data_IF_283193022435
#
_entry.id   IF_283193022435
#
_cell.length_a   1.000
_cell.length_b   1.000
_cell.length_c   1.000
_cell.angle_alpha   90.00
_cell.angle_beta   90.00
_cell.angle_gamma   90.00
#
_symmetry.space_group_name_H-M   'P 1'
#
loop_
_entity.id
_entity.type
_entity.pdbx_description
1 polymer ?
#
# COMPACT_ATOMS: atom_id res chain seq x y z
N UNK A 1 5.77 -12.36 -7.26
CA UNK A 1 4.40 -12.56 -6.58
C UNK A 1 4.93 -12.02 -5.35
N UNK A 2 3.92 -11.13 -4.68
CA UNK A 2 4.08 -11.49 -2.81
C UNK A 2 3.66 -12.14 -2.41
N UNK A 3 4.78 -12.64 -1.12
CA UNK A 3 4.83 -14.14 -0.27
C UNK A 3 3.58 -13.88 0.24
N UNK A 4 2.73 -12.73 0.72
CA UNK A 4 1.56 -12.90 1.69
C UNK A 4 0.60 -13.69 1.07
N UNK A 5 0.76 -13.39 -0.53
CA UNK A 5 -0.62 -13.72 -0.86
C UNK A 5 -0.24 -15.64 -1.15
N UNK A 6 -2.07 -15.70 -0.66
CA UNK A 6 -2.21 -17.33 -0.87
C UNK A 6 -1.77 -17.89 -2.54
N UNK A 7 -1.27 -19.31 -2.46
CA UNK A 7 -0.58 -19.72 -3.61
C UNK A 7 -2.02 -20.21 -4.84
N UNK A 8 -3.18 -20.07 -4.30
CA UNK A 8 -4.52 -20.41 -4.77
C UNK A 8 -4.74 -18.83 -5.72
N UNK A 9 -4.86 -18.13 -5.14
CA UNK A 9 -4.90 -16.92 -5.93
C UNK A 9 -3.83 -16.66 -7.21
N UNK A 10 -2.28 -16.79 -7.23
CA UNK A 10 -1.59 -16.97 -8.00
C UNK A 10 -1.91 -18.27 -9.34
N UNK A 11 -1.97 -19.37 -8.70
CA UNK A 11 -2.45 -20.47 -9.96
C UNK A 11 -3.41 -19.83 -10.21
N UNK A 12 -4.60 -18.96 -9.54
CA UNK A 12 -5.80 -18.92 -9.69
C UNK A 12 -5.90 -17.80 -11.50
N UNK A 13 -5.01 -16.28 -11.03
CA UNK A 13 -4.59 -15.75 -11.66
C UNK A 13 -3.94 -16.15 -13.39
N UNK A 14 -3.01 -17.01 -13.12
CA UNK A 14 -2.77 -18.18 -14.08
C UNK A 14 -3.85 -18.87 -15.00
N UNK A 15 -4.53 -19.48 -14.38
CA UNK A 15 -5.65 -19.96 -15.27
C UNK A 15 -6.52 -19.54 -15.55
N UNK A 16 -6.90 -17.88 -15.31
CA UNK A 16 -7.75 -17.39 -15.97
C UNK A 16 -7.00 -16.43 -16.99
N UNK A 17 -5.98 -16.63 -16.88
CA UNK A 17 -4.66 -16.00 -17.89
C UNK A 17 -4.57 -17.02 -19.05
N UNK A 18 -3.99 -18.22 -18.63
CA UNK A 18 -4.23 -19.00 -20.02
C UNK A 18 -5.63 -19.09 -20.53
N UNK A 19 -6.93 -19.21 -19.91
CA UNK A 19 -7.99 -19.37 -20.41
C UNK A 19 -7.92 -18.16 -21.61
N UNK A 20 -7.69 -16.92 -21.74
CA UNK A 20 -7.92 -15.80 -22.04
C UNK A 20 -7.19 -15.67 -23.42
N UNK A 21 -5.99 -16.45 -23.19
CA UNK A 21 -4.56 -16.84 -24.07
C UNK A 21 -4.92 -17.85 -25.07
N UNK A 22 -5.61 -18.47 -24.35
CA UNK A 22 -6.68 -19.40 -25.58
C UNK A 22 -7.85 -19.23 -26.61
N UNK A 23 -8.48 -18.54 -25.81
CA UNK A 23 -9.37 -17.92 -26.42
C UNK A 23 -8.46 -16.60 -27.41
N UNK A 24 -7.91 -16.23 -27.42
CA UNK A 24 -7.08 -15.11 -28.46
C UNK A 24 -7.24 -16.20 -29.39
N UNK A 25 -6.11 -17.09 -29.12
CA UNK A 25 -5.53 -17.85 -30.11
C UNK A 25 -6.64 -18.32 -31.62
N UNK A 26 -7.75 -19.22 -30.61
CA UNK A 26 -8.94 -19.80 -30.72
C UNK A 26 -9.85 -18.70 -32.11
N UNK A 27 -9.38 -17.16 -31.37
CA UNK A 27 -10.33 -16.51 -32.36
C UNK A 27 -9.44 -15.81 -33.72
N UNK A 28 -7.74 -16.05 -33.71
CA UNK A 28 -7.25 -15.93 -34.91
C UNK A 28 -7.01 -14.10 -34.27
N UNK A 29 -6.63 -14.22 -32.73
CA UNK A 29 -6.17 -13.18 -32.57
C UNK A 29 -4.63 -12.90 -31.91
N UNK A 30 -3.22 -13.23 -32.69
CA UNK A 30 -2.29 -12.84 -32.74
C UNK A 30 -1.90 -11.65 -31.33
N UNK A 31 -0.64 -11.73 -30.91
CA UNK A 31 0.09 -10.58 -30.02
C UNK A 31 0.03 -10.90 -28.51
N UNK A 32 -0.76 -11.45 -27.90
CA UNK A 32 -0.98 -11.55 -26.64
C UNK A 32 0.23 -12.38 -26.03
N UNK A 33 0.76 -11.87 -24.74
CA UNK A 33 1.91 -12.20 -24.10
C UNK A 33 1.66 -12.84 -22.60
N UNK A 34 1.97 -13.83 -21.57
CA UNK A 34 1.75 -13.34 -20.48
C UNK A 34 3.20 -14.17 -19.55
N UNK A 35 3.25 -14.02 -18.60
CA UNK A 35 4.06 -14.30 -17.51
C UNK A 35 5.27 -13.46 -17.74
N UNK A 36 6.06 -13.90 -18.31
CA UNK A 36 7.68 -13.82 -19.16
C UNK A 36 7.61 -12.35 -19.41
N UNK A 37 6.51 -12.41 -20.47
CA UNK A 37 6.47 -11.25 -21.20
C UNK A 37 5.80 -10.11 -20.86
N UNK A 38 5.49 -9.91 -19.35
CA UNK A 38 5.50 -8.63 -18.58
C UNK A 38 6.53 -8.80 -17.66
N UNK A 39 6.92 -7.37 -16.95
CA UNK A 39 7.51 -7.45 -15.49
C UNK A 39 6.37 -7.88 -14.49
N UNK A 40 5.43 -7.66 -14.38
CA UNK A 40 4.21 -7.71 -13.12
C UNK A 40 4.34 -8.93 -12.20
N UNK A 41 5.52 -8.61 -10.96
CA UNK A 41 5.75 -9.33 -10.08
C UNK A 41 4.92 -8.87 -8.74
N UNK A 42 3.63 -7.90 -9.06
CA UNK A 42 2.08 -7.52 -7.57
C UNK A 42 3.19 -7.50 -6.06
N UNK A 43 4.36 -6.91 -5.72
CA UNK A 43 4.19 -6.04 -4.62
C UNK A 43 3.54 -4.88 -4.45
N UNK A 44 3.44 -3.95 -5.28
CA UNK A 44 2.90 -2.75 -4.77
C UNK A 44 1.22 -3.29 -4.95
N UNK A 45 0.57 -2.94 -3.61
CA UNK A 45 -0.97 -3.03 -3.30
C UNK A 45 -1.41 -2.02 -3.46
N UNK A 46 -0.85 -0.79 -3.75
CA UNK A 46 -2.34 0.45 -3.90
C UNK A 46 -3.15 0.74 -5.54
N UNK A 47 -2.97 -0.34 -5.93
CA UNK A 47 -4.00 -0.44 -7.56
C UNK A 47 -5.25 -1.21 -7.05
N UNK A 48 -6.26 -0.93 -7.81
CA UNK A 48 -7.71 -1.46 -7.55
C UNK A 48 -7.43 -3.22 -7.55
N UNK A 49 -6.68 -3.45 -9.04
CA UNK A 49 -6.56 -5.00 -8.92
C UNK A 49 -5.60 -5.68 -8.19
N UNK A 50 -4.24 -5.15 -7.22
CA UNK A 50 -3.13 -5.44 -6.75
C UNK A 50 -3.82 -5.38 -5.00
N UNK A 51 -4.96 -4.61 -4.88
CA UNK A 51 -5.64 -4.56 -3.74
C UNK A 51 -6.53 -5.79 -3.43
N UNK A 52 -7.15 -6.51 -4.47
CA UNK A 52 -8.35 -7.24 -4.89
C UNK A 52 -7.72 -8.64 -4.69
N UNK A 53 -6.00 -8.65 -5.09
CA UNK A 53 -5.42 -9.88 -4.73
C UNK A 53 -5.31 -10.14 -3.13
N UNK A 54 -4.79 -9.44 -2.34
CA UNK A 54 -4.85 -9.24 -1.02
C UNK A 54 -6.12 -9.38 -0.59
N UNK A 55 -7.02 -9.58 -1.70
CA UNK A 55 -8.88 -9.79 -0.87
C UNK A 55 -9.08 -11.58 -1.27
N UNK A 56 -8.41 -12.30 -1.89
CA UNK A 56 -8.66 -13.89 -2.60
C UNK A 56 -9.75 -13.48 -3.46
N UNK A 57 -9.42 -12.17 -4.56
CA UNK A 57 -9.96 -12.45 -5.05
C UNK A 57 -9.33 -12.51 -6.88
N UNK A 58 -9.32 -13.09 -7.74
CA UNK A 58 -8.44 -12.73 -8.80
C UNK A 58 -8.48 -11.76 -9.83
N UNK A 59 -8.01 -10.62 -9.82
CA UNK A 59 -7.87 -10.09 -10.49
C UNK A 59 -7.11 -9.43 -11.70
N UNK A 60 -7.51 -9.40 -12.68
CA UNK A 60 -6.89 -9.52 -14.22
C UNK A 60 -7.07 -7.98 -14.44
N UNK A 61 -5.95 -8.18 -15.07
CA UNK A 61 -5.80 -6.13 -16.07
C UNK A 61 -4.94 -6.90 -17.60
N UNK A 62 -5.96 -6.40 -18.39
CA UNK A 62 -5.31 -6.44 -19.96
C UNK A 62 -5.51 -5.10 -20.43
N UNK A 63 -4.08 -5.48 -21.14
CA UNK A 63 -3.24 -4.14 -21.59
C UNK A 63 -3.04 -4.58 -22.90
N UNK A 64 -3.69 -3.16 -23.84
CA UNK A 64 -3.53 -3.56 -25.29
C UNK A 64 -3.10 -2.35 -26.10
N UNK A 65 -2.36 -2.14 -27.35
CA UNK A 65 -2.16 -1.45 -28.16
C UNK A 65 -3.46 -0.90 -28.19
N UNK A 66 -3.51 0.80 -28.70
CA UNK A 66 -5.22 1.15 -28.89
C UNK A 66 -5.01 2.56 -29.07
N UNK A 67 -5.57 3.50 -30.68
CA UNK A 67 -5.38 4.80 -30.96
C UNK A 67 -6.38 5.43 -31.45
N UNK A 68 -7.38 6.53 -30.98
CA UNK A 68 -8.27 7.26 -32.30
C UNK A 68 -7.81 6.82 -33.80
N UNK A 69 -6.44 7.30 -33.66
CA UNK A 69 -5.57 7.19 -35.12
C UNK A 69 -5.21 5.68 -35.26
N UNK A 70 -5.60 5.44 -36.47
CA UNK A 70 -4.82 3.83 -36.99
C UNK A 70 -3.64 4.34 -36.45
N UNK A 71 -2.47 3.10 -36.66
CA UNK A 71 -0.89 2.81 -35.70
C UNK A 71 -0.65 1.78 -36.43
N UNK A 72 0.59 1.82 -36.33
CA UNK A 72 1.30 1.18 -37.04
C UNK A 72 1.59 -0.19 -35.88
N UNK A 73 1.79 -1.46 -35.67
CA UNK A 73 2.54 -2.43 -35.13
C UNK A 73 3.61 -2.45 -35.87
N UNK A 74 4.55 -2.02 -35.26
CA UNK A 74 5.89 -2.26 -35.90
C UNK A 74 6.68 -3.74 -35.59
N UNK A 75 7.62 -3.98 -36.59
CA UNK A 75 8.31 -5.52 -36.84
C UNK A 75 9.21 -5.16 -35.09
N UNK A 76 9.47 -6.26 -34.21
CA UNK A 76 9.83 -6.72 -33.19
C UNK A 76 10.63 -8.32 -32.95
N UNK A 77 11.64 -8.65 -33.67
CA UNK A 77 12.37 -9.42 -34.56
C UNK A 77 11.90 -10.51 -33.38
N UNK A 78 12.89 -9.71 -31.84
CA UNK A 78 12.93 -11.31 -30.97
C UNK A 78 11.16 -11.41 -30.41
N UNK A 79 10.39 -10.81 -30.80
CA UNK A 79 8.90 -11.28 -31.01
C UNK A 79 8.04 -11.83 -31.92
N UNK A 80 9.01 -12.22 -32.48
CA UNK A 80 8.90 -13.17 -33.55
C UNK A 80 8.76 -14.73 -33.80
N UNK A 81 10.11 -15.21 -32.75
CA UNK A 81 10.24 -16.80 -32.45
C UNK A 81 8.69 -16.58 -31.18
N UNK A 82 7.89 -17.54 -31.37
CA UNK A 82 6.85 -18.26 -30.40
C UNK A 82 7.80 -19.16 -29.32
N UNK A 83 6.57 -18.62 -28.20
CA UNK A 83 7.45 -19.12 -26.88
C UNK A 83 6.13 -19.87 -26.44
N UNK A 84 6.19 -20.54 -24.90
CA UNK A 84 5.35 -21.09 -24.35
C UNK A 84 4.34 -19.32 -23.92
N UNK A 85 4.99 -18.61 -23.39
CA UNK A 85 4.82 -17.35 -23.24
C UNK A 85 3.95 -16.42 -23.99
N UNK A 86 4.71 -16.67 -25.60
CA UNK A 86 4.35 -15.56 -26.70
C UNK A 86 3.75 -16.61 -27.54
N UNK A 87 3.16 -17.47 -27.57
CA UNK A 87 2.39 -18.70 -28.67
C UNK A 87 1.78 -18.09 -29.97
N UNK A 88 1.47 -16.86 -30.10
CA UNK A 88 0.97 -16.67 -31.47
C UNK A 88 1.20 -14.94 -31.56
N UNK A 89 2.69 -15.12 -31.96
CA UNK A 89 3.08 -14.02 -32.32
C UNK A 89 2.27 -12.86 -33.38
N UNK A 90 1.85 -11.35 -33.35
CA UNK A 90 1.05 -10.55 -34.32
C UNK A 90 2.25 -10.17 -35.60
N UNK A 91 1.89 -10.08 -36.91
CA UNK A 91 3.22 -9.81 -38.04
C UNK A 91 2.89 -8.01 -37.62
N UNK A 92 3.95 -7.60 -38.18
CA UNK A 92 3.45 -5.83 -38.79
C UNK A 92 2.39 -5.52 -39.40
N UNK A 93 2.22 -4.51 -39.05
CA UNK A 93 1.42 -4.02 -40.33
C UNK A 93 2.12 -3.20 -40.77
N UNK A 94 1.28 -3.01 -42.65
CA UNK A 94 1.88 -2.89 -43.88
C UNK A 94 1.56 -1.04 -44.18
N UNK A 95 1.84 -0.35 -45.06
CA UNK A 95 1.00 0.79 -45.25
C UNK A 95 0.01 1.23 -45.46
N UNK A 96 -0.22 -0.01 -45.83
CA UNK A 96 -2.26 -0.38 -46.80
C UNK A 96 -2.94 -1.53 -45.71
N UNK A 97 -2.38 -1.71 -44.86
CA UNK A 97 -3.32 -2.41 -43.25
C UNK A 97 -2.77 -1.93 -41.99
N UNK A 98 -2.97 -1.17 -41.45
CA UNK A 98 -2.65 -0.22 -40.10
C UNK A 98 -3.38 -1.10 -39.14
N UNK A 99 -3.12 -0.97 -37.75
CA UNK A 99 -3.96 -1.43 -36.79
C UNK A 99 -5.09 -0.17 -36.25
N UNK A 100 -6.41 -0.51 -36.27
CA UNK A 100 -7.19 0.54 -35.73
C UNK A 100 -8.01 0.11 -34.68
N UNK A 101 -8.53 1.11 -34.09
CA UNK A 101 -9.22 0.95 -32.85
C UNK A 101 -9.98 -0.36 -32.71
N UNK A 102 -10.71 -0.15 -33.55
CA UNK A 102 -11.88 -1.51 -33.24
C UNK A 102 -11.43 -2.71 -32.80
N UNK A 103 -10.14 -3.27 -33.64
CA UNK A 103 -9.22 -4.90 -33.55
C UNK A 103 -9.13 -4.08 -31.80
N UNK A 104 -8.38 -3.50 -31.01
CA UNK A 104 -8.18 -3.53 -29.72
C UNK A 104 -9.30 -3.57 -29.05
N UNK A 105 -10.49 -2.97 -29.62
CA UNK A 105 -11.67 -3.20 -28.96
C UNK A 105 -12.53 -4.33 -28.93
N UNK A 106 -12.61 -5.63 -30.32
CA UNK A 106 -12.33 -6.63 -30.27
C UNK A 106 -11.63 -7.50 -29.52
N UNK A 107 -10.38 -7.23 -28.88
CA UNK A 107 -9.99 -7.90 -28.09
C UNK A 107 -9.93 -7.77 -26.79
N UNK A 108 -10.49 -6.74 -26.43
CA UNK A 108 -11.20 -5.99 -24.80
C UNK A 108 -12.66 -7.10 -25.15
N UNK A 109 -13.20 -7.33 -25.53
CA UNK A 109 -14.49 -8.11 -25.74
C UNK A 109 -14.16 -9.34 -25.58
N UNK A 110 -13.29 -10.06 -26.48
CA UNK A 110 -13.17 -11.56 -26.50
C UNK A 110 -12.16 -11.79 -24.80
N UNK A 111 -11.58 -10.80 -23.94
CA UNK A 111 -10.81 -11.22 -22.81
C UNK A 111 -11.84 -10.82 -21.69
N UNK A 112 -13.09 -10.62 -22.18
CA UNK A 112 -13.75 -10.43 -20.97
C UNK A 112 -14.52 -11.41 -21.59
N UNK A 113 -15.60 -11.88 -22.57
CA UNK A 113 -15.83 -12.93 -22.59
C UNK A 113 -15.11 -14.17 -21.97
N UNK A 114 -13.50 -14.28 -22.61
CA UNK A 114 -13.30 -15.35 -21.89
C UNK A 114 -13.15 -15.37 -20.35
N UNK A 115 -13.45 -14.34 -19.27
CA UNK A 115 -13.33 -14.60 -17.68
C UNK A 115 -14.66 -14.89 -17.77
N UNK A 116 -15.91 -14.49 -18.55
CA UNK A 116 -16.87 -15.23 -18.01
C UNK A 116 -17.09 -16.35 -18.67
N UNK A 117 -16.85 -17.03 -19.81
CA UNK A 117 -16.59 -18.41 -19.65
C UNK A 117 -16.03 -19.13 -19.11
N UNK A 118 -14.72 -19.05 -18.48
CA UNK A 118 -13.98 -19.78 -17.72
C UNK A 118 -14.44 -19.51 -16.28
N UNK A 119 -14.97 -18.49 -15.58
CA UNK A 119 -15.72 -18.34 -14.42
C UNK A 119 -16.72 -19.02 -14.49
N UNK A 120 -18.17 -19.19 -15.52
CA UNK A 120 -18.77 -20.20 -15.68
C UNK A 120 -18.85 -21.99 -15.73
N UNK A 121 -17.77 -22.05 -16.41
CA UNK A 121 -16.65 -23.72 -16.41
C UNK A 121 -16.45 -23.92 -15.64
N UNK A 122 -15.60 -23.32 -14.70
CA UNK A 122 -15.22 -23.18 -13.42
C UNK A 122 -15.53 -22.99 -11.76
N UNK A 123 -17.04 -22.56 -11.88
CA UNK A 123 -17.68 -21.60 -10.86
C UNK A 123 -17.93 -22.13 -9.19
N UNK A 124 -18.09 -23.97 -9.28
CA UNK A 124 -17.81 -24.48 -8.09
C UNK A 124 -16.16 -24.13 -7.63
N UNK A 125 -14.97 -24.79 -8.28
CA UNK A 125 -13.51 -24.29 -7.95
C UNK A 125 -13.17 -22.74 -7.87
N UNK A 126 -13.86 -21.47 -8.43
CA UNK A 126 -13.29 -19.80 -8.01
C UNK A 126 -13.81 -19.87 -6.14
N UNK A 127 -15.79 -19.98 -6.32
CA UNK A 127 -16.12 -20.18 -4.93
C UNK A 127 -15.47 -20.73 -3.93
N UNK A 128 -15.32 -21.81 -4.11
CA UNK A 128 -14.53 -22.78 -3.43
C UNK A 128 -13.39 -22.39 -2.93
N UNK A 129 -12.90 -22.06 -4.31
CA UNK A 129 -11.06 -21.50 -3.68
C UNK A 129 -10.55 -19.81 -2.92
N UNK A 130 -12.02 -19.18 -3.00
CA UNK A 130 -11.99 -17.69 -2.23
C UNK A 130 -12.53 -18.56 -0.45
N UNK A 131 -13.24 -19.35 -0.26
CA UNK A 131 -13.25 -19.75 0.69
C UNK A 131 -12.34 -20.55 1.62
N UNK A 132 -11.35 -20.77 0.53
CA UNK A 132 -9.79 -21.98 1.30
C UNK A 132 -9.46 -20.97 1.12
N UNK A 133 -8.70 -20.04 0.77
CA UNK A 133 -7.78 -18.64 1.04
C UNK A 133 -8.26 -17.88 1.73
N UNK A 134 -9.68 -17.56 2.32
CA UNK A 134 -9.65 -17.33 2.99
C UNK A 134 -9.72 -17.61 5.00
N UNK A 135 -9.78 -19.26 4.96
CA UNK A 135 -9.71 -20.08 5.66
C UNK A 135 -7.89 -20.18 5.26
N UNK A 136 -7.55 -20.51 5.38
CA UNK A 136 -5.74 -20.75 5.19
C UNK A 136 -5.61 -19.73 5.72
N UNK A 137 -5.55 -18.07 5.65
CA UNK A 137 -5.46 -16.84 6.25
C UNK A 137 -6.15 -16.72 7.51
N UNK A 138 -7.31 -17.37 8.15
CA UNK A 138 -7.80 -17.05 9.46
C UNK A 138 -6.90 -18.02 10.40
N UNK A 139 -6.67 -19.37 9.16
CA UNK A 139 -5.55 -20.72 10.11
C UNK A 139 -4.48 -19.81 10.45
N UNK A 140 -3.88 -19.19 9.39
CA UNK A 140 -2.28 -18.80 9.61
C UNK A 140 -1.91 -17.49 10.39
N UNK A 141 -3.26 -17.00 10.59
CA UNK A 141 -3.64 -15.85 12.07
C UNK A 141 -3.78 -16.12 13.03
N UNK A 142 -3.88 -17.58 12.95
CA UNK A 142 -4.47 -18.16 14.26
C UNK A 142 -3.49 -19.11 15.01
N UNK A 143 -2.45 -19.82 14.09
CA UNK A 143 -1.22 -20.15 14.74
C UNK A 143 0.19 -19.66 14.51
N UNK A 144 0.92 -20.31 14.86
CA UNK A 144 2.60 -19.82 14.40
C UNK A 144 2.65 -19.95 12.84
N UNK A 145 3.26 -18.97 12.33
CA UNK A 145 3.11 -19.03 10.72
C UNK A 145 4.63 -17.71 10.21
N UNK A 146 4.89 -18.53 9.29
CA UNK A 146 6.84 -17.73 8.81
C UNK A 146 6.21 -17.41 7.29
N UNK A 147 6.13 -16.56 6.96
CA UNK A 147 5.76 -15.76 5.67
C UNK A 147 7.58 -15.93 5.04
N UNK A 148 7.55 -16.58 4.22
CA UNK A 148 8.89 -16.64 3.45
C UNK A 148 9.78 -14.83 3.38
N UNK A 149 10.75 -15.06 3.62
CA UNK A 149 11.68 -13.70 3.34
C UNK A 149 13.02 -13.79 2.68
N UNK A 150 13.16 -13.47 1.20
CA UNK A 150 14.47 -14.45 0.77
C UNK A 150 16.02 -13.82 1.27
N UNK A 151 15.97 -12.69 2.02
CA UNK A 151 16.90 -12.59 2.45
C UNK A 151 17.57 -13.27 3.57
N UNK A 152 16.59 -13.83 4.48
CA UNK A 152 16.38 -14.61 5.56
C UNK A 152 16.74 -15.99 5.02
N UNK A 153 16.22 -16.53 4.20
CA UNK A 153 16.16 -17.54 3.72
C UNK A 153 17.79 -17.62 2.72
N UNK A 154 17.92 -16.63 2.23
CA UNK A 154 19.92 -16.57 1.73
C UNK A 154 20.85 -16.92 3.02
N UNK A 155 20.78 -15.77 3.79
CA UNK A 155 21.20 -15.91 5.41
C UNK A 155 21.15 -17.09 5.94
N UNK A 156 20.11 -17.68 6.04
CA UNK A 156 19.86 -19.57 6.73
C UNK A 156 21.18 -19.94 5.74
N UNK A 157 20.69 -20.16 4.54
CA UNK A 157 20.87 -21.42 3.71
C UNK A 157 22.87 -20.75 3.32
N UNK A 158 23.04 -19.83 3.62
CA UNK A 158 24.64 -19.33 3.71
C UNK A 158 25.40 -20.28 4.52
N UNK A 159 24.35 -19.67 6.26
CA UNK A 159 24.87 -20.24 7.31
C UNK A 159 25.35 -21.79 7.45
N UNK A 160 24.24 -22.64 6.56
CA UNK A 160 23.75 -23.93 6.55
C UNK A 160 24.85 -24.09 6.05
N UNK A 161 25.69 -23.49 4.57
CA UNK A 161 26.89 -23.87 3.96
C UNK A 161 26.01 -24.72 2.74
N UNK A 162 24.34 -24.45 2.67
CA UNK A 162 23.51 -24.96 1.42
C UNK A 162 22.90 -24.12 0.51
N UNK A 163 23.61 -23.14 0.06
CA UNK A 163 23.63 -21.98 -0.58
C UNK A 163 24.18 -22.56 -1.94
N UNK A 164 23.42 -22.00 -3.13
CA UNK A 164 23.79 -22.37 -4.48
C UNK A 164 25.38 -21.92 -4.59
N UNK A 165 26.23 -22.84 -5.37
CA UNK A 165 27.44 -22.53 -5.89
C UNK A 165 27.36 -20.44 -6.43
N UNK A 166 26.83 -19.93 -6.67
CA UNK A 166 26.96 -19.08 -6.92
C UNK A 166 26.46 -17.84 -5.83
N UNK A 167 26.81 -18.23 -5.17
CA UNK A 167 26.08 -16.89 -3.90
C UNK A 167 24.72 -16.38 -4.17
N UNK A 168 23.74 -16.73 -5.21
CA UNK A 168 22.74 -16.29 -5.67
C UNK A 168 21.57 -16.40 -4.51
N UNK A 169 20.31 -14.96 -4.56
CA UNK A 169 19.73 -15.21 -3.91
C UNK A 169 18.38 -16.68 -3.65
N UNK A 170 18.12 -16.89 -2.53
CA UNK A 170 16.77 -18.10 -2.70
C UNK A 170 15.80 -17.35 -3.42
N UNK A 171 15.63 -17.93 -4.77
CA UNK A 171 14.71 -17.31 -5.48
C UNK A 171 14.60 -18.31 -6.62
N UNK A 172 13.55 -18.27 -7.85
CA UNK A 172 13.38 -19.08 -8.96
C UNK A 172 14.70 -19.31 -9.13
N UNK A 173 15.08 -20.73 -9.45
CA UNK A 173 16.47 -20.64 -10.70
C UNK A 173 16.13 -20.40 -11.68
N UNK A 174 16.86 -19.54 -13.07
CA UNK A 174 16.27 -19.55 -14.45
C UNK A 174 17.43 -20.36 -15.20
N UNK A 175 18.03 -21.28 -14.93
CA UNK A 175 18.87 -22.01 -14.79
C UNK A 175 19.01 -23.75 -14.83
N UNK A 176 19.38 -24.52 -16.12
CA UNK A 176 19.39 -25.75 -16.81
C UNK A 176 19.82 -27.01 -15.37
N UNK A 177 19.11 -28.07 -14.82
CA UNK A 177 19.27 -29.03 -14.78
C UNK A 177 20.07 -29.72 -13.80
N UNK A 178 20.42 -29.37 -12.94
CA UNK A 178 21.17 -29.68 -11.64
C UNK A 178 20.95 -29.51 -10.27
N UNK A 179 19.90 -27.93 -10.29
CA UNK A 179 20.34 -27.22 -9.14
C UNK A 179 18.66 -27.95 -8.46
N UNK A 180 18.72 -28.11 -7.03
CA UNK A 180 17.67 -28.98 -6.47
C UNK A 180 17.71 -30.75 -6.31
N UNK A 181 18.42 -31.32 -6.86
CA UNK A 181 18.21 -32.52 -6.43
C UNK A 181 19.10 -32.26 -4.52
N UNK A 182 18.30 -32.33 -3.68
CA UNK A 182 18.44 -32.18 -2.26
C UNK A 182 19.74 -33.15 -2.30
N UNK A 183 20.88 -32.82 -2.15
CA UNK A 183 22.55 -33.76 -1.54
C UNK A 183 22.85 -33.62 0.01
N UNK A 184 21.65 -32.68 0.67
CA UNK A 184 22.01 -32.80 2.14
C UNK A 184 21.49 -34.43 2.47
N UNK A 185 21.95 -34.06 3.90
CA UNK A 185 21.26 -35.77 4.60
C UNK A 185 19.99 -35.04 5.48
N UNK A 186 19.45 -35.97 5.70
CA UNK A 186 17.99 -35.73 6.56
C UNK A 186 18.00 -34.99 7.84
N UNK A 187 19.22 -34.76 8.53
CA UNK A 187 19.74 -33.92 9.50
C UNK A 187 19.85 -32.39 9.54
N UNK A 188 20.55 -32.59 7.90
CA UNK A 188 21.26 -31.03 7.51
C UNK A 188 19.84 -30.65 6.98
N UNK A 189 18.92 -31.03 6.79
CA UNK A 189 17.76 -30.98 5.87
C UNK A 189 16.73 -30.39 7.72
N UNK A 190 16.48 -31.37 8.58
CA UNK A 190 16.18 -31.17 9.28
C UNK A 190 16.69 -29.17 10.13
N UNK A 191 17.93 -29.57 10.22
CA UNK A 191 18.70 -28.15 10.67
C UNK A 191 18.12 -26.89 10.08
N UNK A 192 18.48 -26.69 8.62
CA UNK A 192 17.59 -25.43 7.93
C UNK A 192 16.17 -25.12 8.35
N UNK A 193 15.20 -26.79 8.45
CA UNK A 193 14.20 -26.31 8.48
C UNK A 193 13.89 -25.51 9.84
N UNK A 194 14.45 -26.16 11.07
CA UNK A 194 14.31 -25.24 12.45
C UNK A 194 14.90 -23.74 12.28
N UNK A 195 15.90 -24.00 11.89
CA UNK A 195 16.52 -22.57 10.98
C UNK A 195 15.27 -21.44 10.28
N UNK A 196 14.55 -22.11 9.60
CA UNK A 196 13.47 -21.28 8.76
C UNK A 196 12.39 -20.61 10.17
N UNK A 197 12.13 -21.71 10.90
CA UNK A 197 11.01 -21.52 11.62
C UNK A 197 11.28 -21.32 13.26
N UNK A 198 12.07 -20.45 13.03
CA UNK A 198 12.59 -19.93 14.68
C UNK A 198 11.39 -19.16 15.36
N UNK A 199 10.94 -19.28 16.89
CA UNK A 199 10.09 -18.85 17.26
C UNK A 199 10.04 -17.46 16.91
N UNK A 200 10.81 -16.33 17.12
CA UNK A 200 11.02 -15.44 17.39
C UNK A 200 10.81 -14.84 16.15
N UNK A 201 10.89 -15.23 14.66
CA UNK A 201 10.57 -15.24 13.38
C UNK A 201 9.01 -15.07 12.93
N UNK A 202 8.16 -15.65 13.70
CA UNK A 202 6.90 -16.26 13.25
C UNK A 202 6.54 -14.76 12.64
N UNK A 203 5.30 -14.48 11.90
CA UNK A 203 4.63 -13.61 12.07
C UNK A 203 3.76 -13.30 13.42
N UNK A 204 3.69 -11.14 13.49
CA UNK A 204 2.74 -10.88 14.45
C UNK A 204 1.01 -11.81 14.42
N UNK A 205 0.57 -11.84 15.23
CA UNK A 205 -1.07 -12.27 15.82
C UNK A 205 -1.85 -11.31 15.55
N UNK A 206 -1.19 -9.98 15.67
CA UNK A 206 -2.07 -8.88 16.07
C UNK A 206 -1.06 -7.36 16.16
N UNK A 207 -1.92 -5.77 15.64
CA UNK A 207 -1.26 -4.70 15.34
C UNK A 207 -1.96 -4.31 16.96
N UNK A 208 -1.26 -3.02 17.66
CA UNK A 208 -2.27 -2.09 18.47
C UNK A 208 -1.32 -1.12 17.95
N UNK A 209 -2.36 -0.11 17.51
CA UNK A 209 -2.36 1.26 17.29
C UNK A 209 -2.31 2.22 18.43
N UNK A 210 -1.54 2.59 19.16
CA UNK A 210 -1.69 3.74 20.68
C UNK A 210 -2.60 4.53 20.33
N UNK A 211 -3.42 4.85 21.09
CA UNK A 211 -4.32 6.45 21.03
C UNK A 211 -3.36 7.52 21.23
N UNK A 212 -2.09 7.31 22.12
CA UNK A 212 -1.14 8.38 22.82
C UNK A 212 -0.22 8.82 21.89
N UNK A 213 -0.14 8.21 20.50
CA UNK A 213 1.49 8.80 19.49
C UNK A 213 0.80 10.29 19.37
N UNK A 214 1.65 10.47 18.65
CA UNK A 214 2.28 12.01 18.57
C UNK A 214 1.15 12.77 17.38
N UNK A 215 0.61 12.14 16.28
CA UNK A 215 -0.70 11.94 15.61
C UNK A 215 -1.78 11.19 15.39
N UNK A 216 -2.43 10.96 16.27
CA UNK A 216 -3.41 9.92 16.05
C UNK A 216 -4.50 10.29 14.78
N UNK A 217 -4.29 11.64 14.87
CA UNK A 217 -5.53 12.28 13.69
C UNK A 217 -5.04 10.89 12.50
N UNK A 218 -3.70 11.28 11.93
CA UNK A 218 -2.89 10.20 10.65
C UNK A 218 -3.22 9.17 10.90
N UNK A 219 -3.33 8.36 12.45
CA UNK A 219 -3.28 7.22 12.64
C UNK A 219 -4.83 6.89 12.44
N UNK A 220 -6.19 7.36 12.33
CA UNK A 220 -7.71 7.53 12.10
C UNK A 220 -7.12 7.36 10.68
N UNK A 221 -6.48 7.82 9.99
CA UNK A 221 -6.51 7.75 8.46
C UNK A 221 -6.29 6.75 8.00
N UNK A 222 -4.94 6.19 8.31
CA UNK A 222 -4.77 5.06 8.13
C UNK A 222 -5.72 3.64 8.78
N UNK A 223 -6.13 3.42 9.89
CA UNK A 223 -7.62 2.60 9.95
C UNK A 223 -8.47 2.99 8.98
N UNK A 224 -8.73 4.21 8.44
CA UNK A 224 -10.11 4.43 7.85
C UNK A 224 -9.12 3.62 6.30
N UNK A 225 -8.23 3.67 5.48
CA UNK A 225 -7.57 2.70 4.41
C UNK A 225 -8.13 1.19 4.73
N UNK A 226 -7.69 0.85 6.10
CA UNK A 226 -7.36 -0.80 6.42
C UNK A 226 -9.06 -1.11 6.28
N UNK A 227 -10.07 0.25 6.97
CA UNK A 227 -11.73 -0.09 6.79
C UNK A 227 -12.40 -0.06 5.22
N UNK A 228 -11.81 0.88 4.61
CA UNK A 228 -12.57 0.72 3.70
C UNK A 228 -12.21 -0.36 2.71
N UNK A 229 -10.80 -1.71 2.55
CA UNK A 229 -10.96 -2.45 2.10
C UNK A 229 -11.57 -3.78 2.91
N UNK A 230 -11.78 -3.77 3.99
CA UNK A 230 -12.34 -4.57 4.77
C UNK A 230 -11.73 -5.06 5.77
N UNK A 231 -11.14 -4.79 6.11
CA UNK A 231 -9.89 -4.81 7.19
C UNK A 231 -10.98 -4.99 8.61
N UNK A 232 -11.06 -6.07 9.01
CA UNK A 232 -12.05 -5.85 10.71
C UNK A 232 -10.42 -5.07 11.36
N UNK A 233 -11.24 -4.24 12.21
CA UNK A 233 -10.51 -2.93 13.23
C UNK A 233 -11.63 -3.17 14.43
N UNK A 234 -10.57 -3.62 16.10
CA UNK A 234 -11.08 -3.28 17.03
C UNK A 234 -10.31 -1.98 17.71
N UNK A 235 -11.60 -1.41 18.36
CA UNK A 235 -11.15 0.25 19.33
C UNK A 235 -11.66 -0.40 20.92
N UNK A 236 -10.35 0.35 21.33
CA UNK A 236 -10.48 -0.11 22.97
C UNK A 236 -11.55 0.80 23.40
N UNK A 237 -12.98 0.71 24.44
CA UNK A 237 -13.62 1.38 24.70
C UNK A 237 -13.44 1.86 25.99
N UNK A 238 -12.26 1.64 26.94
CA UNK A 238 -11.54 1.32 28.17
C UNK A 238 -10.47 1.06 28.22
N UNK A 239 -9.10 1.45 29.01
CA UNK A 239 -7.94 0.62 29.01
C UNK A 239 -8.19 -0.57 29.27
N UNK A 240 -7.18 -1.56 28.61
CA UNK A 240 -6.63 -2.47 28.77
C UNK A 240 -5.07 -2.92 28.56
N UNK A 241 -4.93 -4.24 29.04
CA UNK A 241 -3.68 -4.68 28.79
C UNK A 241 -3.62 -6.04 27.84
N UNK A 242 -2.53 -6.28 27.04
CA UNK A 242 -2.02 -7.09 26.30
C UNK A 242 -0.50 -7.10 26.31
N UNK A 243 -0.30 -8.76 26.13
CA UNK A 243 1.61 -8.67 26.17
C UNK A 243 2.07 -8.03 27.26
N UNK A 244 1.55 -7.62 28.50
CA UNK A 244 2.34 -7.02 29.74
C UNK A 244 2.69 -5.66 29.55
N UNK A 245 1.92 -5.12 28.10
CA UNK A 245 1.75 -3.36 27.95
C UNK A 245 0.14 -3.32 28.48
N UNK A 246 -0.05 -2.16 29.17
CA UNK A 246 -1.30 -1.50 28.68
C UNK A 246 -1.53 -0.13 27.90
N UNK A 247 -2.83 0.00 27.27
CA UNK A 247 -3.30 0.37 26.18
C UNK A 247 -4.31 1.43 26.61
N UNK A 248 -4.31 2.63 26.11
CA UNK A 248 -5.95 3.38 26.90
C UNK A 248 -6.94 3.09 25.86
N UNK A 249 -7.63 3.86 26.02
CA UNK A 249 -8.80 3.88 25.34
C UNK A 249 -8.93 4.88 24.27
N UNK A 250 -9.74 4.09 23.15
CA UNK A 250 -9.31 5.36 21.68
C UNK A 250 -8.06 4.06 20.88
N UNK A 251 -7.55 3.43 21.72
CA UNK A 251 -6.51 2.37 20.63
C UNK A 251 -7.21 1.81 20.09
N UNK A 252 -6.41 1.44 18.67
CA UNK A 252 -7.17 0.07 17.61
C UNK A 252 -6.05 -1.14 17.57
N UNK A 253 -7.34 -2.15 17.60
CA UNK A 253 -6.46 -3.44 17.44
C UNK A 253 -6.91 -3.92 15.77
N UNK A 254 -5.99 -4.51 15.47
CA UNK A 254 -5.94 -4.90 13.99
C UNK A 254 -5.66 -6.73 14.29
N UNK A 255 -6.07 -7.55 14.54
CA UNK A 255 -5.91 -9.01 15.06
C UNK A 255 -5.75 -9.31 13.27
N UNK A 256 -4.77 -10.55 13.15
CA UNK A 256 -4.61 -11.36 11.63
C UNK A 256 -5.22 -12.29 11.20
N UNK A 257 -5.90 -12.98 12.35
CA UNK A 257 -6.80 -13.87 11.82
C UNK A 257 -8.26 -13.83 11.41
N UNK A 258 -7.85 -12.59 10.20
CA UNK A 258 -9.27 -12.77 9.12
C UNK A 258 -8.79 -12.53 8.15
N UNK A 259 -9.66 -13.13 7.53
CA UNK A 259 -9.54 -13.82 6.03
C UNK A 259 -8.80 -12.81 4.58
N UNK A 260 -8.72 -11.89 5.01
CA UNK A 260 -7.56 -10.97 4.38
C UNK A 260 -6.26 -10.23 4.98
N UNK A 261 -6.30 -11.36 5.92
CA UNK A 261 -4.77 -11.23 6.61
C UNK A 261 -3.35 -10.65 5.70
N UNK A 262 -3.36 -11.32 4.25
CA UNK A 262 -2.29 -10.89 3.15
C UNK A 262 -2.43 -9.44 3.32
N UNK A 263 -3.49 -8.60 3.29
CA UNK A 263 -3.43 -7.28 3.25
C UNK A 263 -2.97 -6.65 4.16
N UNK A 264 -3.27 -7.39 5.76
CA UNK A 264 -2.70 -6.87 7.54
C UNK A 264 -1.32 -6.93 6.61
N UNK A 265 -0.89 -8.05 6.68
CA UNK A 265 0.67 -8.09 6.99
C UNK A 265 1.05 -7.37 5.87
N UNK A 266 1.00 -7.00 4.58
CA UNK A 266 1.78 -5.93 3.77
C UNK A 266 1.41 -4.32 4.07
N UNK A 267 0.25 -4.09 4.93
CA UNK A 267 0.21 -3.01 5.27
C UNK A 267 1.22 -2.25 6.87
N UNK A 268 1.62 -3.61 7.65
CA UNK A 268 1.72 -3.18 8.62
C UNK A 268 3.64 -3.76 8.58
N UNK A 269 4.24 -4.94 7.87
CA UNK A 269 5.09 -4.87 7.78
C UNK A 269 6.21 -4.84 6.53
N UNK A 270 7.61 -4.97 7.53
CA UNK A 270 7.95 -4.59 5.72
C UNK A 270 7.90 -5.33 4.26
N UNK A 271 7.75 -5.20 3.53
CA UNK A 271 8.08 -5.93 2.22
C UNK A 271 9.98 -6.39 2.45
N UNK A 272 9.85 -7.44 1.86
CA UNK A 272 11.02 -8.33 1.70
C UNK A 272 11.19 -8.54 -0.06
N UNK A 273 11.39 -7.64 -1.00
CA UNK A 273 11.44 -7.83 -2.49
C UNK A 273 12.66 -9.15 -2.48
N UNK A 274 12.58 -9.80 -3.08
CA UNK A 274 13.58 -10.78 -3.70
C UNK A 274 14.74 -10.75 -5.09
N UNK A 275 15.80 -10.46 -4.71
CA UNK A 275 16.85 -9.58 -5.30
C UNK A 275 17.09 -10.57 -6.85
N UNK A 276 16.17 -10.45 -7.99
CA UNK A 276 16.00 -10.92 -9.01
C UNK A 276 17.04 -10.98 -9.90
N UNK A 277 17.63 -11.94 -10.42
CA UNK A 277 19.30 -11.87 -11.41
C UNK A 277 18.80 -12.64 -12.34
N UNK A 278 18.92 -11.72 -13.78
CA UNK A 278 18.54 -12.61 -14.93
C UNK A 278 19.39 -13.82 -15.52
N UNK A 279 20.74 -13.43 -14.98
CA UNK A 279 21.86 -15.21 -14.67
C UNK A 279 23.08 -14.55 -13.20
N UNK A 280 23.84 -15.50 -12.52
CA UNK A 280 25.22 -15.23 -11.89
C UNK A 280 26.15 -13.90 -12.02
N UNK A 281 25.79 -12.98 -11.01
CA UNK A 281 26.89 -11.94 -11.72
C UNK A 281 26.42 -10.79 -12.59
N UNK A 282 24.96 -11.22 -12.84
CA UNK A 282 23.93 -9.73 -13.65
C UNK A 282 23.85 -8.87 -12.45
N UNK A 283 23.59 -7.46 -12.99
CA UNK A 283 22.82 -6.24 -12.28
C UNK A 283 21.51 -6.91 -11.47
N UNK A 284 20.68 -6.83 -10.60
CA UNK A 284 19.88 -7.07 -10.32
C UNK A 284 18.50 -6.29 -10.98
N UNK A 285 17.72 -6.98 -11.34
CA UNK A 285 16.10 -6.60 -11.73
C UNK A 285 15.54 -5.35 -11.62
N UNK A 286 15.38 -4.42 -11.57
CA UNK A 286 14.34 -3.63 -10.81
C UNK A 286 12.79 -4.20 -10.74
N UNK A 287 12.29 -3.75 -9.63
CA UNK A 287 10.93 -4.09 -9.52
C UNK A 287 10.55 -3.24 -10.87
N UNK A 288 9.38 -4.15 -11.28
CA UNK A 288 8.53 -3.04 -12.07
C UNK A 288 7.83 -1.76 -11.35
N UNK A 289 7.32 -2.05 -10.21
CA UNK A 289 6.29 -0.63 -9.61
C UNK A 289 7.05 -0.26 -8.22
N UNK A 290 6.60 -0.60 -7.27
CA UNK A 290 6.79 -0.30 -6.07
C UNK A 290 7.19 -1.01 -4.94
N UNK A 291 8.38 -1.51 -5.08
CA UNK A 291 8.60 -2.29 -3.45
C UNK A 291 9.07 -2.13 -1.86
N UNK A 292 8.58 -0.87 -1.52
CA UNK A 292 9.00 -0.06 -0.58
C UNK A 292 7.37 0.48 -0.37
N UNK A 293 6.42 -0.09 0.16
CA UNK A 293 5.27 0.53 0.02
C UNK A 293 3.95 -0.08 1.32
N UNK A 294 4.60 0.19 2.06
CA UNK A 294 4.30 -0.67 3.56
C UNK A 294 3.38 1.20 3.86
N UNK A 295 2.47 1.39 3.92
CA UNK A 295 1.79 2.08 4.57
C UNK A 295 1.97 2.70 5.82
N UNK A 296 1.48 1.74 6.95
CA UNK A 296 1.88 1.67 8.14
C UNK A 296 3.02 3.23 8.11
N UNK A 297 4.47 2.38 7.85
CA UNK A 297 5.71 3.28 7.74
C UNK A 297 5.73 4.79 6.78
N UNK A 298 4.98 4.66 5.61
CA UNK A 298 4.75 5.93 5.10
C UNK A 298 4.01 6.97 5.91
N UNK A 299 3.35 6.37 6.26
CA UNK A 299 2.44 7.00 7.45
C UNK A 299 2.65 7.75 8.90
N UNK A 300 3.99 7.29 8.86
CA UNK A 300 4.62 7.36 10.27
C UNK A 300 3.76 6.77 11.84
N UNK A 301 3.23 5.52 11.34
CA UNK A 301 2.35 4.84 12.02
C UNK A 301 3.30 4.35 13.50
N UNK A 302 3.02 4.72 14.85
CA UNK A 302 3.52 4.17 15.52
C UNK A 302 2.34 2.96 16.25
N UNK A 303 3.11 1.57 16.84
CA UNK A 303 2.17 0.15 16.22
C UNK A 303 2.79 -0.83 17.29
N UNK A 304 2.47 -1.73 17.90
CA UNK A 304 3.19 -2.40 18.56
C UNK A 304 2.89 -3.84 17.85
N UNK A 305 3.39 -5.00 17.70
CA UNK A 305 3.54 -6.10 17.31
C UNK A 305 2.94 -7.16 18.67
N UNK A 306 1.86 -7.78 18.04
CA UNK A 306 1.54 -8.54 19.15
C UNK A 306 1.62 -10.30 19.00
N UNK A 307 2.32 -11.44 19.26
CA UNK A 307 2.40 -12.43 19.20
C UNK A 307 1.31 -13.95 19.70
N UNK A 308 0.26 -13.00 20.26
CA UNK A 308 -0.96 -13.50 20.72
C UNK A 308 -1.93 -13.10 20.38
N UNK A 309 -2.69 -13.74 20.09
CA UNK A 309 -4.10 -13.16 19.77
C UNK A 309 -5.10 -12.24 20.33
N UNK A 310 -5.43 -11.01 20.55
CA UNK A 310 -6.25 -9.99 21.42
C UNK A 310 -7.09 -9.96 21.42
N UNK A 311 -7.96 -10.14 22.66
CA UNK A 311 -9.20 -10.64 22.62
C UNK A 311 -9.19 -9.81 24.32
N UNK A 312 -10.80 -9.19 24.10
CA UNK A 312 -10.57 -8.18 26.02
C UNK A 312 -12.24 -7.75 25.73
N UNK A 313 -12.97 -8.25 26.46
CA UNK A 313 -14.27 -7.27 26.71
C UNK A 313 -14.67 -5.89 26.63
N UNK A 314 -13.12 -4.58 26.86
CA UNK A 314 -12.47 -3.70 26.63
C UNK A 314 -12.59 -3.34 25.06
N UNK A 315 -12.56 -4.11 23.88
CA UNK A 315 -12.30 -3.96 22.38
C UNK A 315 -14.18 -4.20 21.79
N UNK A 316 -14.30 -3.32 21.30
CA UNK A 316 -15.47 -3.38 20.28
C UNK A 316 -15.00 -3.01 18.41
N UNK A 317 -15.51 -3.94 17.49
CA UNK A 317 -15.69 -3.22 15.66
C UNK A 317 -15.85 -2.52 16.12
N UNK A 318 -15.22 -1.70 15.02
CA UNK A 318 -15.48 -0.44 14.00
C UNK A 318 -16.30 -0.72 12.95
N UNK A 319 -17.26 -0.43 13.28
CA UNK A 319 -18.57 -0.60 12.31
C UNK A 319 -18.95 0.52 10.99
N UNK A 320 -18.17 1.77 10.90
CA UNK A 320 -18.03 2.57 10.36
C UNK A 320 -16.68 2.64 9.48
N UNK A 321 -17.00 3.05 7.89
CA UNK A 321 -15.83 3.01 7.09
C UNK A 321 -14.77 3.92 7.10
N UNK A 322 -15.50 5.08 7.43
CA UNK A 322 -14.74 6.68 8.22
C UNK A 322 -14.74 6.90 9.29
N UNK A 323 -13.79 6.77 10.18
CA UNK A 323 -13.32 7.49 11.29
C UNK A 323 -13.67 8.87 11.88
N UNK A 324 -14.83 8.95 12.55
CA UNK A 324 -14.97 10.39 13.20
C UNK A 324 -13.92 10.64 13.94
N UNK A 325 -12.63 11.38 14.09
CA UNK A 325 -12.14 11.91 14.62
C UNK A 325 -12.57 12.45 16.43
N UNK A 326 -12.15 12.03 17.21
CA UNK A 326 -12.80 12.64 18.78
C UNK A 326 -12.65 14.20 18.57
N UNK A 327 -13.38 14.88 19.22
CA UNK A 327 -13.26 16.28 19.18
C UNK A 327 -11.93 16.75 19.49
N UNK A 328 -11.22 18.07 19.47
CA UNK A 328 -9.66 18.19 19.98
C UNK A 328 -10.32 18.91 20.98
N UNK A 329 -8.82 19.15 21.47
CA UNK A 329 -9.09 20.26 23.04
C UNK A 329 -8.83 21.71 22.16
N UNK A 330 -9.39 23.04 22.52
CA UNK A 330 -9.42 24.44 22.77
C UNK A 330 -8.72 24.85 23.87
N UNK A 331 -7.62 25.20 24.57
CA UNK A 331 -7.55 26.02 25.57
C UNK A 331 -8.54 27.39 25.72
N UNK A 332 -9.10 27.56 26.94
CA UNK A 332 -9.74 28.50 26.84
C UNK A 332 -9.28 29.85 26.26
N UNK A 333 -9.86 31.24 25.84
CA UNK A 333 -8.93 32.36 25.09
C UNK A 333 -8.10 33.35 25.87
N UNK A 334 -6.74 33.19 25.41
CA UNK A 334 -5.98 34.00 26.03
C UNK A 334 -5.72 35.19 25.14
N UNK A 335 -5.20 36.71 25.44
CA UNK A 335 -4.78 37.64 24.48
C UNK A 335 -3.14 37.07 23.82
N UNK A 336 -2.38 36.21 24.49
CA UNK A 336 -1.25 35.51 23.92
C UNK A 336 -1.33 35.07 22.62
N UNK A 337 -2.28 34.15 22.30
CA UNK A 337 -3.05 33.27 21.50
C UNK A 337 -2.85 31.95 21.82
N UNK A 338 -2.25 30.84 20.40
CA UNK A 338 -2.20 29.59 20.36
C UNK A 338 -1.46 29.25 19.97
N UNK A 339 -1.23 27.97 20.44
CA UNK A 339 0.20 26.84 19.75
C UNK A 339 -0.72 25.91 19.34
N UNK A 340 -0.73 25.83 17.67
CA UNK A 340 -0.83 24.37 17.37
C UNK A 340 0.94 23.26 16.71
N UNK A 341 0.92 22.48 16.94
CA UNK A 341 1.77 21.51 16.74
C UNK A 341 2.38 20.80 15.58
N UNK A 342 3.61 21.16 15.44
CA UNK A 342 3.91 21.04 13.21
C UNK A 342 3.74 19.25 13.49
N UNK A 343 4.04 18.47 15.19
CA UNK A 343 3.90 17.37 14.83
C UNK A 343 2.53 16.30 14.34
N UNK A 344 1.74 17.19 14.44
CA UNK A 344 -0.11 17.07 13.75
C UNK A 344 -0.38 17.46 12.24
N UNK A 345 -0.36 16.40 11.57
CA UNK A 345 -0.59 16.90 9.62
C UNK A 345 -1.46 18.17 9.98
N UNK A 346 -2.97 17.75 10.30
CA UNK A 346 -4.02 18.36 10.04
C UNK A 346 -3.95 19.60 11.01
N UNK A 347 -3.03 20.10 11.50
CA UNK A 347 -2.79 21.29 11.71
C UNK A 347 -2.39 22.21 10.69
N UNK A 348 -1.71 21.84 9.43
CA UNK A 348 -1.82 22.49 8.11
C UNK A 348 -3.48 23.03 7.98
N UNK A 349 -4.37 22.01 7.53
CA UNK A 349 -5.44 22.76 7.51
C UNK A 349 -5.95 23.85 8.21
N UNK A 350 -5.68 23.99 9.72
CA UNK A 350 -5.68 25.34 10.88
C UNK A 350 -5.22 25.93 9.85
N UNK A 351 -4.38 26.26 10.00
CA UNK A 351 -3.32 27.42 9.10
C UNK A 351 -4.07 27.65 7.65
N UNK A 352 -4.64 26.96 6.82
CA UNK A 352 -5.06 27.41 5.77
C UNK A 352 -6.05 28.00 5.90
N UNK A 353 -7.07 27.66 7.12
CA UNK A 353 -8.33 28.46 7.22
C UNK A 353 -8.26 29.37 8.46
N UNK A 354 -7.45 29.83 8.59
CA UNK A 354 -6.93 30.86 9.49
C UNK A 354 -5.96 31.99 8.57
N UNK A 355 -6.12 31.88 7.42
CA UNK A 355 -5.47 32.65 6.06
C UNK A 355 -5.96 33.90 6.27
N UNK A 356 -5.11 34.87 6.83
CA UNK A 356 -5.34 36.45 7.03
C UNK A 356 -5.83 36.68 8.41
N UNK A 357 -5.63 35.68 9.47
CA UNK A 357 -4.85 35.88 10.76
C UNK A 357 -3.74 36.16 11.14
N UNK A 358 -3.10 37.12 12.33
CA UNK A 358 -1.79 36.83 12.40
C UNK A 358 -1.04 35.61 12.66
N UNK A 359 -0.09 35.09 12.44
CA UNK A 359 0.38 33.90 12.54
C UNK A 359 1.68 33.88 12.29
N UNK A 360 2.68 32.83 12.91
CA UNK A 360 4.32 32.57 13.22
C UNK A 360 4.44 30.91 13.51
N UNK A 361 5.82 31.13 13.38
CA UNK A 361 6.56 29.41 13.71
C UNK A 361 7.59 30.44 15.36
N UNK A 362 7.32 29.62 16.15
CA UNK A 362 8.07 29.58 17.37
C UNK A 362 9.71 29.44 16.72
N UNK A 363 10.40 29.97 17.38
CA UNK A 363 12.23 30.31 17.10
C UNK A 363 13.02 29.52 18.02
N UNK A 364 12.30 29.23 19.23
CA UNK A 364 12.60 28.24 20.53
C UNK A 364 11.57 27.40 21.19
N UNK A 365 11.64 26.78 21.56
CA UNK A 365 10.70 26.08 22.53
C UNK A 365 10.15 27.07 23.58
N UNK A 366 9.07 26.78 24.09
CA UNK A 366 8.04 27.46 24.50
C UNK A 366 6.99 26.29 25.48
N UNK A 367 6.86 26.49 26.79
CA UNK A 367 5.80 25.78 27.86
C UNK A 367 4.77 26.03 27.55
N UNK A 368 3.68 25.88 27.76
CA UNK A 368 2.31 26.47 27.81
C UNK A 368 1.71 24.85 28.12
N UNK A 369 0.42 25.71 28.94
CA UNK A 369 -0.81 24.42 29.30
C UNK A 369 -0.02 22.90 29.90
N UNK A 370 1.39 23.13 30.49
CA UNK A 370 1.77 21.89 31.43
C UNK A 370 2.64 21.18 30.15
N UNK A 371 2.99 21.66 28.28
CA UNK A 371 3.61 20.96 27.76
C UNK A 371 4.46 22.00 27.06
N UNK A 372 5.77 21.81 26.52
CA UNK A 372 6.73 21.81 26.21
C UNK A 372 6.53 21.53 24.50
N UNK A 373 6.20 23.08 23.65
CA UNK A 373 6.31 23.01 22.02
C UNK A 373 7.99 23.52 22.37
N UNK A 374 7.81 22.38 20.68
CA UNK A 374 9.14 23.07 20.48
C UNK A 374 9.79 24.08 19.30
N UNK A 375 10.23 24.56 18.86
CA UNK A 375 10.74 25.42 17.69
C UNK A 375 10.25 24.54 16.30
N UNK A 376 9.36 25.51 15.75
CA UNK A 376 9.03 25.03 14.76
C UNK A 376 7.05 25.53 15.23
N UNK A 377 6.99 25.19 16.23
CA UNK A 377 5.93 25.02 16.34
C UNK A 377 4.77 26.63 15.94
N UNK A 378 3.66 26.05 15.17
CA UNK A 378 2.38 27.27 14.96
C UNK A 378 2.01 27.86 16.13
N UNK A 379 2.30 29.22 16.12
CA UNK A 379 1.46 30.46 17.03
C UNK A 379 0.49 30.74 15.97
N UNK A 380 -0.95 31.24 16.37
CA UNK A 380 -1.81 32.10 16.41
C UNK A 380 -2.25 32.98 16.87
N UNK A 381 -3.08 34.16 16.20
CA UNK A 381 -3.56 35.25 17.47
C UNK A 381 -4.48 34.91 18.09
N UNK A 382 -5.12 35.35 19.70
CA UNK A 382 -6.03 35.06 20.04
C UNK A 382 -7.54 35.00 19.54
N UNK A 383 -7.61 36.22 18.07
CA UNK A 383 -8.68 36.03 17.63
C UNK A 383 -9.16 34.75 16.82
N UNK A 384 -8.25 34.00 16.68
CA UNK A 384 -8.23 32.42 15.80
C UNK A 384 -9.26 31.08 16.75
N UNK A 385 -9.61 31.64 17.80
CA UNK A 385 -10.45 31.01 19.02
C UNK A 385 -11.86 30.43 18.86
N UNK A 386 -12.17 31.46 17.81
CA UNK A 386 -13.43 30.52 17.12
C UNK A 386 -13.48 29.83 16.03
N UNK A 387 -12.70 30.09 15.08
CA UNK A 387 -12.25 28.89 14.18
C UNK A 387 -11.58 28.00 14.52
N UNK A 388 -10.70 27.51 15.29
CA UNK A 388 -10.11 26.42 16.26
C UNK A 388 -11.12 25.93 16.86
N UNK A 389 -11.93 26.30 17.54
CA UNK A 389 -13.14 25.56 18.79
C UNK A 389 -13.75 24.97 17.71
N UNK A 390 -14.03 25.22 16.03
CA UNK A 390 -14.91 24.88 14.96
C UNK A 390 -14.33 23.76 14.18
N UNK A 391 -13.05 23.56 14.34
CA UNK A 391 -11.95 22.79 13.62
C UNK A 391 -11.86 21.77 14.76
N UNK A 392 -11.52 22.08 16.08
CA UNK A 392 -11.34 21.06 17.05
C UNK A 392 -12.35 19.56 16.89
N UNK A 393 -13.57 20.86 16.87
CA UNK A 393 -14.80 19.51 16.91
C UNK A 393 -15.06 19.10 15.28
N UNK A 394 -14.58 19.69 14.28
CA UNK A 394 -14.81 19.00 12.73
C UNK A 394 -13.74 18.04 12.34
N UNK A 395 -12.19 18.11 13.29
CA UNK A 395 -11.14 17.36 12.05
C UNK A 395 -10.10 16.85 13.31
N UNK A 396 -10.88 17.43 14.88
CA UNK A 396 -10.04 16.96 15.81
C UNK A 396 -8.71 17.44 16.43
N UNK A 397 -8.29 18.36 15.66
CA UNK A 397 -7.20 19.22 16.10
C UNK A 397 -7.29 20.33 17.93
N UNK A 398 -6.12 20.22 18.12
CA UNK A 398 -6.40 20.64 19.94
C UNK A 398 -5.34 21.99 19.75
N UNK A 399 -5.63 22.47 20.20
CA UNK A 399 -4.70 24.12 20.30
C UNK A 399 -4.85 24.68 21.77
N UNK A 400 -3.25 24.83 22.57
CA UNK A 400 -3.08 25.31 23.51
C UNK A 400 -3.02 26.80 23.64
N UNK A 401 -3.15 27.61 24.69
CA UNK A 401 -3.12 28.80 24.91
C UNK A 401 -2.41 28.93 25.24
N UNK A 402 -1.28 30.47 25.40
CA UNK A 402 -0.18 30.98 26.21
C UNK A 402 -0.44 32.21 26.57
N UNK A 403 0.29 32.59 27.37
CA UNK A 403 -0.20 34.01 28.27
C UNK A 403 -0.22 35.47 27.04
N UNK A 404 1.48 34.87 27.01
CA UNK A 404 1.97 36.37 26.42
C UNK A 404 2.22 35.90 24.71
N UNK A 405 1.65 36.79 23.75
CA UNK A 405 2.52 36.47 22.62
C UNK A 405 4.38 35.94 22.69
N UNK A 406 4.63 35.11 21.74
CA UNK A 406 6.18 34.89 21.75
C UNK A 406 6.46 36.13 21.39
N UNK A 407 7.62 36.54 22.03
CA UNK A 407 8.84 37.69 21.67
C UNK A 407 9.16 37.52 19.98
N UNK A 408 9.62 36.54 19.57
CA UNK A 408 10.22 36.07 18.76
C UNK A 408 9.70 34.60 18.02
N UNK A 409 9.32 35.24 16.26
CA UNK A 409 8.32 34.15 15.67
C UNK A 409 9.02 34.45 14.50
N UNK A 410 9.30 32.98 13.42
CA UNK A 410 9.37 33.40 11.98
C UNK A 410 8.36 33.59 11.55
N UNK A 411 8.42 34.35 10.51
CA UNK A 411 6.70 34.63 9.64
C UNK A 411 6.49 33.71 9.07
N UNK A 412 5.15 33.07 8.99
CA UNK A 412 4.40 32.59 8.32
C UNK A 412 3.99 33.20 7.12
N UNK A 413 3.81 33.11 5.85
CA UNK A 413 3.51 33.45 5.22
C UNK A 413 2.43 32.67 4.00
N UNK A 414 1.45 33.15 3.97
CA UNK A 414 0.75 32.07 2.87
C UNK A 414 0.81 32.61 1.32
N UNK A 415 1.79 31.98 0.40
CA UNK A 415 1.97 31.13 -0.79
C UNK A 415 0.91 31.72 -1.45
N UNK A 416 0.57 32.49 -3.23
CA UNK A 416 0.44 32.89 -3.96
C UNK A 416 0.13 31.02 -4.95
N UNK A 417 -0.49 30.32 -4.57
CA UNK A 417 -0.50 28.57 -5.71
C UNK A 417 -0.74 28.70 -6.60
N UNK A 418 0.12 28.62 -7.51
CA UNK A 418 -0.14 28.27 -9.50
C UNK A 418 0.37 26.92 -9.73
N UNK A 419 -0.89 26.12 -9.44
CA UNK A 419 -0.66 24.78 -10.19
C UNK A 419 -0.91 23.87 -11.45
N UNK A 420 0.34 23.82 -12.36
CA UNK A 420 0.36 24.60 -13.81
C UNK A 420 -0.27 22.76 -14.19
N UNK A 421 -0.88 22.92 -15.16
CA UNK A 421 -1.69 22.03 -15.95
C UNK A 421 -1.84 21.78 -17.58
N UNK A 422 -1.68 20.92 -18.25
CA UNK A 422 -2.09 21.10 -19.36
C UNK A 422 -3.48 20.40 -20.14
N UNK A 423 -4.24 20.83 -21.43
CA UNK A 423 -5.33 20.51 -21.57
C UNK A 423 -5.50 18.95 -21.64
N UNK A 424 -6.85 18.27 -21.33
CA UNK A 424 -6.13 16.51 -21.21
C UNK A 424 -5.69 16.06 -20.03
N UNK A 425 -4.94 16.71 -19.06
CA UNK A 425 -4.46 16.41 -17.82
C UNK A 425 -3.15 16.07 -17.73
N UNK A 426 -2.42 16.45 -16.55
CA UNK A 426 -1.08 15.33 -16.38
C UNK A 426 -1.12 14.64 -14.90
N UNK A 427 -0.60 13.63 -14.81
CA UNK A 427 -0.79 12.59 -13.79
C UNK A 427 -0.38 13.44 -12.69
N UNK A 428 0.91 14.33 -12.31
CA UNK A 428 1.86 15.00 -11.36
C UNK A 428 0.73 16.31 -11.63
N UNK A 429 -0.19 16.70 -11.80
CA UNK A 429 -0.83 18.08 -11.46
C UNK A 429 -2.19 17.00 -10.62
N UNK A 430 -2.46 15.98 -11.29
CA UNK A 430 -3.71 15.46 -10.11
C UNK A 430 -3.38 15.03 -9.13
N UNK A 431 -2.21 14.40 -8.72
CA UNK A 431 -1.90 13.66 -7.69
C UNK A 431 -1.46 15.29 -6.61
N UNK A 432 -0.91 16.00 -6.86
CA UNK A 432 -0.38 17.72 -6.50
C UNK A 432 -1.91 18.14 -5.79
N UNK A 433 -3.00 18.30 -6.91
CA UNK A 433 -4.17 18.74 -6.74
C UNK A 433 -4.98 18.01 -5.65
N UNK A 434 -4.99 16.92 -5.89
CA UNK A 434 -5.45 16.11 -4.64
C UNK A 434 -4.60 16.28 -3.11
N UNK A 435 -3.61 16.19 -3.12
CA UNK A 435 -2.91 16.49 -1.53
C UNK A 435 -3.23 18.22 -1.48
N UNK A 436 -3.10 19.02 -2.27
CA UNK A 436 -3.81 20.82 -2.10
C UNK A 436 -5.34 20.84 -1.73
N UNK A 437 -6.23 19.85 -2.02
CA UNK A 437 -7.60 19.81 -1.67
C UNK A 437 -7.58 19.42 -0.42
N UNK A 438 -6.74 17.75 -0.22
CA UNK A 438 -6.47 17.41 1.21
C UNK A 438 -6.46 18.68 2.11
N UNK A 439 -5.67 19.35 2.31
CA UNK A 439 -4.86 20.06 4.01
C UNK A 439 -5.71 21.70 3.32
N UNK A 440 -6.74 21.61 2.13
CA UNK A 440 -7.56 22.85 2.50
C UNK A 440 -6.54 24.05 1.83
N UNK A 441 -5.22 23.69 1.05
CA UNK A 441 -4.86 24.74 0.41
C UNK A 441 -5.48 25.69 -0.73
N UNK A 442 -5.27 26.98 -0.88
CA UNK A 442 -6.25 27.60 -1.84
C UNK A 442 -5.06 27.46 -2.97
N UNK A 443 -5.72 27.21 -4.50
CA UNK A 443 -4.68 27.55 -5.45
C UNK A 443 -5.53 27.62 -6.75
N UNK A 444 -4.50 27.82 -7.71
CA UNK A 444 -5.10 28.73 -9.37
C UNK A 444 -4.35 27.69 -10.41
N UNK A 445 -5.04 26.87 -10.66
CA UNK A 445 -4.84 25.84 -12.22
C UNK A 445 -4.44 26.94 -12.80
N UNK A 446 -3.44 26.73 -13.83
CA UNK A 446 -2.54 27.31 -14.76
C UNK A 446 -2.22 27.00 -15.93
N UNK A 447 -2.29 27.33 -17.03
CA UNK A 447 -2.16 26.69 -18.09
C UNK A 447 -1.13 27.83 -18.53
N UNK A 448 -0.48 26.65 -20.16
CA UNK A 448 0.44 27.22 -20.80
C UNK A 448 0.39 28.84 -20.90
N UNK A 449 -1.16 29.34 -22.19
CA UNK A 449 -1.29 30.59 -22.15
C UNK A 449 -1.00 31.99 -21.25
N UNK A 450 -1.14 31.43 -20.02
CA UNK A 450 -1.26 32.15 -18.40
C UNK A 450 0.09 32.78 -17.81
N UNK A 451 0.59 31.61 -18.27
CA UNK A 451 2.43 32.20 -17.87
C UNK A 451 3.03 33.01 -18.85
N UNK A 452 2.78 33.05 -20.09
CA UNK A 452 3.87 34.00 -20.90
C UNK A 452 3.13 35.26 -20.78
#
# INVERSE_FOLDING_TARGET
>A
FNYNQDPLLVLGIQTVGLALHTRLAAEGKPGATMRSGGPYDGWWNGGLRNTAAFHNIIAILTEMIGSPTPQRVPLVLDRQLPSSDLTFPVPPTTPTALWHFRQSIDYSVATNRGVLDIASKMRENFLYNIYRMGKNSIERGSEDYWTPWPHRLQAIATAAGVAGPDGGAVGPSTGSGQAGRGGNTSEKDAEVWAAMHRPEERDPRAFIIPSTQRDFLTANKFIDALLETGITVERATREFSAEGKTYPAGSFVVNTNQAFRPHVIDMFEPQDHPDNFAYPGAPPTRPYDNAGWTLAFQMGIEFDRLFDTVTSPALEVVKDWNITPAPGTVSPASAGGYLLSHDVLDSFRALNALAGHEMGMLTSAVTAGGKTFAAGTFWVDGASATILGQLAKKIGISATSIGDRPRTLAALKTPRIGLWDQYGGSIEAGWTRWILEQFDFKFDRVFAPELD
#
